data_IF_316731667107
#
_entry.id   IF_316731667107
#
_cell.length_a   1.000
_cell.length_b   1.000
_cell.length_c   1.000
_cell.angle_alpha   90.00
_cell.angle_beta   90.00
_cell.angle_gamma   90.00
#
_symmetry.space_group_name_H-M   'P 1'
#
loop_
_entity.id
_entity.type
_entity.pdbx_description
1 polymer ?
#
# COMPACT_ATOMS: atom_id res chain seq x y z
N UNK A 1 8.67 -16.44 -39.98
CA UNK A 1 9.78 -15.68 -39.17
C UNK A 1 9.19 -14.28 -38.97
N UNK A 2 8.67 -13.61 -37.54
CA UNK A 2 7.52 -13.34 -36.92
C UNK A 2 7.83 -11.83 -37.72
N UNK A 3 6.83 -11.24 -38.12
CA UNK A 3 6.39 -10.02 -39.01
C UNK A 3 5.50 -9.25 -37.24
N UNK A 4 6.02 -8.57 -36.81
CA UNK A 4 5.13 -7.27 -35.51
C UNK A 4 4.03 -6.91 -36.21
N UNK A 5 3.31 -7.23 -36.23
CA UNK A 5 1.54 -6.10 -36.05
C UNK A 5 1.78 -5.32 -35.15
N UNK A 6 1.69 -3.88 -35.60
CA UNK A 6 1.19 -2.75 -35.18
C UNK A 6 -0.21 -2.60 -35.48
N UNK A 7 -1.11 -2.65 -34.60
CA UNK A 7 -2.24 -2.55 -34.70
C UNK A 7 -2.38 -1.06 -34.39
N UNK A 8 -2.48 -0.19 -35.17
CA UNK A 8 -2.61 1.24 -35.17
C UNK A 8 -4.00 2.05 -34.24
N UNK A 9 -4.02 2.30 -33.38
CA UNK A 9 -5.04 2.40 -33.02
C UNK A 9 -6.12 3.72 -33.22
N UNK A 10 -7.51 3.74 -34.16
CA UNK A 10 -8.01 5.03 -34.60
C UNK A 10 -7.90 6.20 -33.62
N UNK A 11 -7.66 7.18 -34.11
CA UNK A 11 -7.61 8.76 -32.88
C UNK A 11 -8.63 8.84 -32.30
N UNK A 12 -9.50 8.69 -33.04
CA UNK A 12 -11.28 8.72 -32.14
C UNK A 12 -11.00 7.56 -31.13
N UNK A 13 -10.50 6.20 -31.03
CA UNK A 13 -10.60 5.74 -30.08
C UNK A 13 -9.34 5.80 -29.24
N UNK A 14 -8.54 6.36 -29.01
CA UNK A 14 -7.91 7.05 -28.13
C UNK A 14 -8.39 8.24 -27.11
N UNK A 15 -9.29 9.28 -27.94
CA UNK A 15 -10.30 10.05 -27.39
C UNK A 15 -11.21 9.82 -26.62
N UNK A 16 -11.73 8.61 -27.04
CA UNK A 16 -12.67 7.82 -26.47
C UNK A 16 -12.41 7.22 -24.88
N UNK A 17 -11.17 6.67 -24.75
CA UNK A 17 -10.21 5.88 -23.94
C UNK A 17 -9.83 6.97 -22.86
N UNK A 18 -9.38 7.83 -23.85
CA UNK A 18 -8.61 9.43 -22.97
C UNK A 18 -9.87 10.50 -22.07
N UNK A 19 -11.00 10.24 -22.34
CA UNK A 19 -12.26 10.47 -21.96
C UNK A 19 -13.28 9.63 -20.99
N UNK A 20 -12.83 8.58 -21.06
CA UNK A 20 -13.29 7.80 -20.24
C UNK A 20 -12.14 8.02 -18.84
N UNK A 21 -10.85 8.27 -19.27
CA UNK A 21 -9.86 8.32 -18.20
C UNK A 21 -9.83 9.58 -17.42
N UNK A 22 -10.34 10.75 -17.72
CA UNK A 22 -10.29 12.00 -17.32
C UNK A 22 -11.30 12.49 -16.82
N UNK A 23 -12.52 11.38 -16.65
CA UNK A 23 -14.18 11.73 -16.29
C UNK A 23 -13.67 10.97 -14.39
N UNK A 24 -12.83 10.22 -14.73
CA UNK A 24 -12.68 8.88 -13.47
C UNK A 24 -11.37 9.27 -12.47
N UNK A 25 -10.55 10.71 -13.04
CA UNK A 25 -9.54 11.28 -12.31
C UNK A 25 -10.02 12.09 -10.66
N UNK A 26 -11.00 11.79 -10.82
CA UNK A 26 -11.64 12.67 -9.29
C UNK A 26 -13.20 12.03 -8.69
N UNK A 27 -12.97 10.79 -8.91
CA UNK A 27 -13.42 10.08 -7.98
C UNK A 27 -12.07 9.73 -6.86
N UNK A 28 -12.00 10.34 -5.96
CA UNK A 28 -11.62 9.85 -4.51
C UNK A 28 -11.90 8.54 -4.13
N UNK A 29 -10.83 7.26 -4.77
CA UNK A 29 -10.88 6.15 -4.34
C UNK A 29 -11.13 6.11 -2.71
N UNK A 30 -11.88 6.61 -1.84
CA UNK A 30 -11.68 6.63 -0.21
C UNK A 30 -12.05 4.85 0.22
N UNK A 31 -11.62 4.22 -0.53
CA UNK A 31 -11.62 2.62 -0.48
C UNK A 31 -10.49 2.05 -0.50
N UNK A 32 -9.19 2.25 -1.08
CA UNK A 32 -7.65 1.98 -0.67
C UNK A 32 -7.19 2.47 0.54
N UNK A 33 -6.98 2.00 1.53
CA UNK A 33 -6.20 2.43 3.05
C UNK A 33 -5.09 2.78 2.96
N UNK A 34 -4.87 4.22 3.04
CA UNK A 34 -3.59 4.65 3.69
C UNK A 34 -2.42 3.34 4.01
N UNK A 35 -1.29 2.81 3.02
CA UNK A 35 -0.72 2.23 3.70
C UNK A 35 0.48 2.75 4.16
N UNK A 36 1.18 2.07 5.08
CA UNK A 36 2.33 2.42 5.87
C UNK A 36 4.04 2.05 4.87
N UNK A 37 4.43 3.28 4.41
CA UNK A 37 5.94 3.35 3.39
C UNK A 37 6.56 1.80 3.72
N UNK A 38 7.37 1.03 3.51
CA UNK A 38 8.57 0.21 4.16
C UNK A 38 9.10 1.68 4.19
N UNK A 39 10.28 0.63 5.19
CA UNK A 39 11.00 1.75 6.10
C UNK A 39 10.95 1.39 7.60
N UNK A 40 11.92 1.93 8.23
CA UNK A 40 12.01 1.83 10.09
C UNK A 40 11.33 2.96 10.52
N UNK A 41 10.42 1.94 11.68
CA UNK A 41 9.37 2.46 12.29
C UNK A 41 9.59 2.22 14.03
N UNK A 42 9.46 3.51 14.79
CA UNK A 42 9.60 3.41 16.29
C UNK A 42 7.47 3.12 16.75
N UNK A 43 7.82 1.84 17.88
CA UNK A 43 6.75 1.22 18.31
C UNK A 43 6.74 2.18 19.71
N UNK A 44 5.44 2.78 20.04
CA UNK A 44 5.47 3.73 20.98
C UNK A 44 6.07 3.30 22.74
N UNK A 45 6.16 1.95 22.81
CA UNK A 45 7.31 1.42 23.63
C UNK A 45 8.67 1.39 23.63
N UNK A 46 8.94 1.94 22.23
CA UNK A 46 10.54 2.58 22.10
C UNK A 46 11.06 1.22 20.98
N UNK A 47 10.69 0.29 20.94
CA UNK A 47 11.24 -0.63 20.07
C UNK A 47 11.62 -0.31 18.47
N UNK A 48 12.19 -1.11 17.84
CA UNK A 48 12.24 -0.46 16.31
C UNK A 48 11.75 -1.69 15.25
N UNK A 49 10.96 -1.58 14.66
CA UNK A 49 10.65 -2.06 13.14
C UNK A 49 11.04 -2.06 11.84
N UNK A 50 11.29 -2.70 10.85
CA UNK A 50 11.44 -2.21 9.68
C UNK A 50 10.48 -3.17 9.00
N UNK A 51 9.01 -1.71 8.61
CA UNK A 51 8.33 -2.33 7.37
C UNK A 51 8.47 -2.75 5.68
N UNK A 52 8.54 -3.99 5.67
CA UNK A 52 9.12 -4.83 4.72
C UNK A 52 7.48 -4.00 3.83
N UNK A 53 6.20 -4.92 3.83
CA UNK A 53 5.24 -4.50 2.70
C UNK A 53 4.00 -4.22 3.55
N UNK A 54 2.94 -3.85 2.65
CA UNK A 54 1.72 -4.87 2.98
C UNK A 54 1.05 -5.67 1.93
N UNK A 55 0.38 -6.61 2.82
CA UNK A 55 -0.49 -7.68 1.91
C UNK A 55 -1.80 -7.58 2.12
N UNK A 56 -2.39 -8.46 1.71
CA UNK A 56 -3.73 -8.30 1.48
C UNK A 56 -4.08 -10.13 1.88
N UNK A 57 -5.12 -10.01 3.32
CA UNK A 57 -4.97 -11.73 3.88
C UNK A 57 -5.81 -12.75 2.27
N UNK A 58 -5.68 -13.74 2.17
CA UNK A 58 -6.35 -14.05 0.96
C UNK A 58 -8.06 -14.57 1.27
N UNK A 59 -7.56 -15.14 2.45
CA UNK A 59 -9.25 -15.86 3.23
C UNK A 59 -10.31 -14.75 3.55
N UNK A 60 -9.31 -13.32 4.33
CA UNK A 60 -10.51 -12.64 4.80
C UNK A 60 -10.46 -11.40 4.24
N UNK A 61 -9.52 -11.18 3.22
CA UNK A 61 -9.16 -10.11 2.50
C UNK A 61 -8.59 -9.05 3.39
N UNK A 62 -8.23 -9.11 4.41
CA UNK A 62 -8.16 -7.81 5.60
C UNK A 62 -6.18 -7.54 4.82
N UNK A 63 -6.17 -6.52 4.97
CA UNK A 63 -4.75 -5.43 4.86
C UNK A 63 -3.92 -5.69 6.07
N UNK A 64 -2.27 -6.45 5.79
CA UNK A 64 -1.89 -6.70 7.14
C UNK A 64 -0.28 -6.10 6.18
N UNK A 65 0.20 -6.10 7.63
CA UNK A 65 1.87 -5.11 8.05
C UNK A 65 2.75 -6.25 7.96
N UNK A 66 3.90 -6.35 6.98
CA UNK A 66 4.65 -7.78 7.08
C UNK A 66 5.68 -6.49 7.84
N UNK A 67 6.23 -6.54 8.95
CA UNK A 67 7.87 -5.80 9.46
C UNK A 67 8.32 -7.13 10.04
N UNK A 68 9.49 -6.62 9.98
CA UNK A 68 11.00 -6.88 11.13
C UNK A 68 11.18 -6.53 12.56
N UNK A 69 11.99 -7.12 13.42
CA UNK A 69 11.90 -6.78 14.31
C UNK A 69 13.57 -6.47 14.46
N UNK A 70 13.94 -5.34 14.38
CA UNK A 70 15.18 -5.00 14.85
C UNK A 70 16.52 -5.51 15.64
N UNK A 71 15.72 -5.88 16.89
CA UNK A 71 16.31 -6.31 18.55
C UNK A 71 16.17 -7.79 18.03
N UNK A 72 15.20 -8.37 17.37
CA UNK A 72 15.28 -9.83 17.51
C UNK A 72 15.87 -10.19 16.00
N UNK A 73 15.53 -9.68 14.99
CA UNK A 73 15.37 -10.07 13.51
C UNK A 73 14.63 -11.09 13.33
N UNK A 74 13.17 -10.94 13.92
CA UNK A 74 11.87 -12.02 13.75
C UNK A 74 11.49 -11.28 12.74
N UNK A 75 10.14 -11.81 11.94
CA UNK A 75 9.65 -11.56 11.07
C UNK A 75 8.12 -11.33 11.62
N UNK A 76 7.09 -10.28 11.44
CA UNK A 76 5.47 -10.30 12.08
C UNK A 76 5.08 -10.27 11.13
N UNK A 77 3.55 -10.40 11.62
CA UNK A 77 2.58 -9.56 10.53
C UNK A 77 1.04 -9.07 11.59
N UNK A 78 0.66 -8.14 11.28
CA UNK A 78 -0.49 -7.61 11.80
C UNK A 78 -1.58 -7.05 11.06
N UNK A 79 -2.62 -6.88 11.44
CA UNK A 79 -3.68 -6.16 10.52
C UNK A 79 -2.92 -4.51 10.74
N UNK A 80 -3.09 -3.91 9.47
CA UNK A 80 -3.40 -2.63 9.40
C UNK A 80 -3.89 -1.43 10.05
N UNK A 81 -4.68 -1.83 10.62
CA UNK A 81 -5.83 -1.12 11.23
C UNK A 81 -5.76 -1.18 13.05
N UNK A 82 -4.70 -2.02 13.68
CA UNK A 82 -4.28 -2.36 14.10
C UNK A 82 -2.82 -1.42 14.92
N UNK A 83 -2.46 -1.14 13.27
CA UNK A 83 -0.80 -0.80 13.30
C UNK A 83 -1.50 0.64 13.50
N UNK A 84 -2.32 1.09 12.31
CA UNK A 84 -2.35 2.79 12.43
C UNK A 84 -3.52 3.05 13.84
N UNK A 85 -3.46 2.40 14.71
CA UNK A 85 -3.74 2.75 15.92
C UNK A 85 -2.92 4.13 16.82
N UNK A 86 -3.76 4.78 18.00
CA UNK A 86 -3.09 5.64 18.34
C UNK A 86 -3.56 5.42 20.04
N UNK A 87 -2.16 5.06 20.67
CA UNK A 87 -2.20 4.94 22.37
C UNK A 87 -2.33 6.08 23.06
N UNK A 88 -3.25 6.30 23.68
CA UNK A 88 -3.39 7.25 24.57
C UNK A 88 -3.06 8.66 23.89
N UNK A 89 -3.61 8.79 22.46
CA UNK A 89 -2.96 9.80 21.90
C UNK A 89 -2.12 10.04 20.52
N UNK A 90 -0.57 9.01 21.00
CA UNK A 90 0.81 8.68 20.49
C UNK A 90 0.14 7.92 19.39
N UNK A 91 0.57 7.98 17.88
CA UNK A 91 0.39 7.01 17.20
C UNK A 91 1.36 5.55 17.61
N UNK A 92 0.90 4.46 17.67
CA UNK A 92 1.15 3.23 17.61
C UNK A 92 2.71 3.18 17.27
N UNK A 93 2.97 3.23 16.20
CA UNK A 93 4.03 2.94 14.87
C UNK A 93 4.39 4.75 14.24
N UNK A 94 5.35 5.29 14.58
CA UNK A 94 5.80 6.23 13.99
C UNK A 94 7.12 5.75 12.78
N UNK A 95 6.74 6.61 11.83
CA UNK A 95 8.15 6.52 11.09
C UNK A 95 8.81 7.05 10.98
N UNK A 96 10.35 6.56 10.65
CA UNK A 96 11.63 7.45 10.94
C UNK A 96 12.00 7.57 10.00
N UNK A 97 12.45 6.48 8.70
CA UNK A 97 13.63 6.38 7.35
C UNK A 97 12.86 5.77 6.66
#
# INVERSE_FOLDING_TARGET
MKERFKVAIPPQAVEHLFIMNTHAQNMIDTTTPEHPRPGLYRHYKGGLYTVICVGRHSETEEWLVTYRSEALGSYWVRPLSMWQEHVNGTPRFTFIE
#
